data_IF_729449254045
#
_entry.id   IF_729449254045
#
_cell.length_a   1.000
_cell.length_b   1.000
_cell.length_c   1.000
_cell.angle_alpha   90.00
_cell.angle_beta   90.00
_cell.angle_gamma   90.00
#
_symmetry.space_group_name_H-M   'P 1'
#
loop_
_entity.id
_entity.type
_entity.pdbx_description
1 polymer ?
#
# COMPACT_ATOMS: atom_id res chain seq x y z
N UNK A 1 13.89 24.26 19.27
CA UNK A 1 13.47 23.11 20.26
C UNK A 1 14.42 22.53 20.59
N UNK A 2 15.00 22.40 21.78
CA UNK A 2 16.00 21.39 22.19
C UNK A 2 15.29 20.01 22.07
N UNK A 3 15.99 19.53 21.34
CA UNK A 3 15.46 17.74 20.97
C UNK A 3 16.31 17.16 22.03
N UNK A 4 15.40 16.44 22.80
CA UNK A 4 15.42 15.68 24.53
C UNK A 4 15.11 14.01 24.15
N UNK A 5 14.39 14.00 22.78
CA UNK A 5 13.74 12.56 22.31
C UNK A 5 14.66 12.04 21.02
N UNK A 6 14.19 10.59 21.08
CA UNK A 6 14.13 9.89 19.50
C UNK A 6 13.78 11.13 18.13
N UNK A 7 15.14 10.96 17.11
CA UNK A 7 14.86 12.08 16.18
C UNK A 7 13.85 11.53 15.78
N UNK A 8 13.24 12.83 14.54
CA UNK A 8 11.86 12.21 13.85
C UNK A 8 12.48 12.31 12.69
N UNK A 9 11.37 12.35 11.55
CA UNK A 9 11.55 12.87 10.30
C UNK A 9 12.32 13.57 9.33
N UNK A 10 11.76 14.70 10.51
CA UNK A 10 12.49 15.88 9.92
C UNK A 10 13.92 16.45 10.48
N UNK A 11 13.77 15.73 11.57
CA UNK A 11 15.68 15.87 11.99
C UNK A 11 16.40 15.01 11.19
N UNK A 12 16.02 13.74 10.82
CA UNK A 12 17.14 13.03 9.93
C UNK A 12 16.82 13.73 8.47
N UNK A 13 16.09 14.59 8.40
CA UNK A 13 16.06 15.07 6.94
C UNK A 13 16.83 16.41 7.00
N UNK A 14 16.94 17.24 8.39
CA UNK A 14 17.75 17.94 8.36
C UNK A 14 19.20 17.53 8.58
N UNK A 15 19.77 16.74 9.26
CA UNK A 15 20.82 15.64 9.34
C UNK A 15 21.36 15.15 8.36
N UNK A 16 20.43 14.83 7.52
CA UNK A 16 20.64 13.79 6.05
C UNK A 16 21.65 14.53 4.93
N UNK A 17 22.80 14.04 4.99
CA UNK A 17 24.17 14.27 3.89
C UNK A 17 24.29 13.39 2.43
N UNK A 18 24.72 13.74 1.54
CA UNK A 18 24.69 13.33 0.27
C UNK A 18 25.91 12.73 0.82
N UNK A 19 26.02 10.88 1.08
CA UNK A 19 27.42 10.12 0.79
C UNK A 19 28.60 10.70 0.56
N UNK A 20 28.38 10.84 -1.31
CA UNK A 20 29.13 11.62 -1.99
C UNK A 20 29.87 13.13 -2.18
N UNK A 21 28.86 13.68 -1.81
CA UNK A 21 28.89 15.20 -2.19
C UNK A 21 29.60 15.74 -1.09
N UNK A 22 28.88 14.91 0.33
CA UNK A 22 29.08 15.66 1.52
C UNK A 22 27.94 17.05 2.14
N UNK A 23 27.26 17.26 0.43
CA UNK A 23 26.18 18.45 0.62
C UNK A 23 24.58 17.88 1.18
N UNK A 24 24.15 19.14 2.42
CA UNK A 24 22.91 18.45 3.14
C UNK A 24 22.11 19.40 2.32
N UNK A 25 20.62 18.87 2.14
CA UNK A 25 19.20 19.53 1.55
C UNK A 25 19.48 21.19 2.19
N UNK A 26 19.13 22.01 1.00
CA UNK A 26 18.37 23.37 1.28
C UNK A 26 17.90 23.78 2.07
N UNK A 27 16.55 24.66 2.47
CA UNK A 27 15.36 24.55 2.84
C UNK A 27 14.00 24.65 1.71
N UNK A 28 14.64 24.88 0.52
CA UNK A 28 13.60 24.82 -0.50
C UNK A 28 13.56 23.17 -0.87
N UNK A 29 14.57 22.53 -0.62
CA UNK A 29 14.32 20.94 -1.17
C UNK A 29 13.82 20.23 -0.19
N UNK A 30 14.24 20.45 1.95
CA UNK A 30 13.66 20.20 2.64
C UNK A 30 11.94 19.84 2.94
N UNK A 31 12.01 21.44 2.17
CA UNK A 31 10.31 21.76 1.91
C UNK A 31 9.45 21.35 1.21
N UNK A 32 10.38 20.77 0.15
CA UNK A 32 10.30 20.21 -1.27
C UNK A 32 9.87 18.67 -1.05
N UNK A 33 10.20 18.32 -0.32
CA UNK A 33 10.61 16.60 0.02
C UNK A 33 9.12 16.77 1.34
N UNK A 34 9.58 17.15 2.16
CA UNK A 34 8.37 16.81 3.50
C UNK A 34 7.05 17.20 2.67
N UNK A 35 6.67 17.76 1.66
CA UNK A 35 5.16 17.82 0.85
C UNK A 35 5.07 16.89 -0.01
N UNK A 36 5.91 16.31 -0.69
CA UNK A 36 6.05 15.15 -1.38
C UNK A 36 6.09 14.26 -0.29
N UNK A 37 6.38 13.72 0.91
CA UNK A 37 6.16 12.49 1.80
C UNK A 37 4.47 13.14 2.80
N UNK A 38 4.25 13.91 2.32
CA UNK A 38 2.84 14.40 3.36
C UNK A 38 1.70 13.84 2.01
N UNK A 39 1.89 15.01 0.50
CA UNK A 39 0.85 14.23 -0.37
C UNK A 39 1.34 12.94 -0.59
N UNK A 40 2.07 12.09 -1.29
CA UNK A 40 2.37 10.46 -1.50
C UNK A 40 1.84 9.52 -0.18
N UNK A 41 1.89 10.05 0.96
CA UNK A 41 1.84 8.72 1.72
C UNK A 41 0.36 9.17 2.62
N UNK A 42 -0.32 10.04 2.27
CA UNK A 42 -1.52 9.98 2.80
C UNK A 42 -2.64 9.14 2.19
N UNK A 43 -2.93 9.51 0.88
CA UNK A 43 -3.89 9.32 0.18
C UNK A 43 -3.89 7.97 -0.67
N UNK A 44 -2.66 7.40 -1.03
CA UNK A 44 -2.30 6.39 -0.64
C UNK A 44 -2.59 5.02 0.18
N UNK A 45 -2.15 5.44 1.55
CA UNK A 45 -2.62 4.56 2.60
C UNK A 45 -3.80 4.70 2.89
N UNK A 46 -4.63 5.63 2.70
CA UNK A 46 -5.74 5.57 3.14
C UNK A 46 -7.04 5.13 2.26
N UNK A 47 -6.39 4.83 0.76
CA UNK A 47 -7.14 3.81 -0.67
C UNK A 47 -6.85 2.43 0.13
N UNK A 48 -5.40 2.33 0.67
CA UNK A 48 -5.18 0.73 0.56
C UNK A 48 -6.29 0.21 1.99
N UNK A 49 -6.52 1.07 2.87
CA UNK A 49 -7.13 0.71 4.15
C UNK A 49 -8.48 1.21 3.78
N UNK A 50 -8.97 1.67 2.91
CA UNK A 50 -10.83 1.69 2.43
C UNK A 50 -10.97 0.82 1.55
N UNK A 51 -9.86 -0.23 0.50
CA UNK A 51 -10.16 -1.09 -0.12
C UNK A 51 -9.78 -2.53 0.43
N UNK A 52 -9.47 -2.48 1.87
CA UNK A 52 -9.04 -3.57 2.43
C UNK A 52 -10.01 -3.61 3.30
N UNK A 53 -10.65 -2.95 3.81
CA UNK A 53 -12.00 -2.69 4.85
C UNK A 53 -13.41 -3.43 3.77
N UNK A 54 -13.71 -2.35 2.35
CA UNK A 54 -14.49 -2.85 1.75
C UNK A 54 -14.36 -4.54 1.39
N UNK A 55 -13.33 -4.94 0.99
CA UNK A 55 -12.66 -6.29 0.38
C UNK A 55 -13.83 -7.34 2.18
N UNK A 56 -12.88 -7.02 3.30
CA UNK A 56 -13.70 -7.94 4.08
C UNK A 56 -15.14 -7.39 4.95
N UNK A 57 -15.72 -6.54 4.09
CA UNK A 57 -17.13 -6.31 4.48
C UNK A 57 -17.88 -7.00 3.46
N UNK A 58 -17.65 -7.38 2.86
CA UNK A 58 -18.04 -8.50 1.87
C UNK A 58 -17.66 -9.78 2.10
N UNK A 59 -16.36 -10.38 2.81
CA UNK A 59 -15.88 -11.64 3.55
C UNK A 59 -16.20 -11.47 4.77
N UNK A 60 -17.05 -11.81 5.70
CA UNK A 60 -17.48 -11.67 6.91
C UNK A 60 -16.11 -13.16 7.47
N UNK A 61 -16.04 -14.09 6.82
CA UNK A 61 -14.95 -15.57 7.21
C UNK A 61 -13.53 -14.84 7.18
N UNK A 62 -12.75 -13.58 6.65
CA UNK A 62 -12.05 -13.07 6.69
C UNK A 62 -11.29 -12.27 7.24
N UNK A 63 -12.70 -11.19 7.65
CA UNK A 63 -12.77 -10.32 8.72
C UNK A 63 -13.13 -10.81 10.21
N UNK A 64 -13.75 -11.65 10.11
CA UNK A 64 -13.31 -12.70 11.68
C UNK A 64 -12.04 -13.25 11.70
N UNK A 65 -11.21 -14.22 10.73
CA UNK A 65 -10.03 -14.84 11.02
C UNK A 65 -9.17 -13.63 11.46
N UNK A 66 -8.66 -12.45 10.76
CA UNK A 66 -7.97 -11.07 11.25
C UNK A 66 -8.67 -10.80 12.53
N UNK A 67 -9.68 -10.33 12.86
CA UNK A 67 -10.15 -9.84 14.12
C UNK A 67 -9.83 -11.09 15.19
N UNK A 68 -9.83 -12.42 15.31
CA UNK A 68 -9.33 -13.36 15.88
C UNK A 68 -7.53 -12.92 16.16
N UNK A 69 -6.54 -12.62 14.91
CA UNK A 69 -5.46 -12.40 14.94
C UNK A 69 -5.58 -11.28 16.01
N UNK A 70 -5.86 -9.97 15.76
CA UNK A 70 -5.69 -8.60 16.28
C UNK A 70 -6.33 -9.01 17.48
N UNK A 71 -7.53 -9.48 18.14
CA UNK A 71 -8.16 -9.54 19.81
C UNK A 71 -6.63 -10.27 20.07
N UNK A 72 -6.50 -11.49 19.73
CA UNK A 72 -5.12 -12.02 20.73
C UNK A 72 -3.97 -11.65 20.86
N UNK A 73 -3.84 -10.95 19.60
CA UNK A 73 -2.04 -10.29 19.95
C UNK A 73 -2.45 -8.66 20.43
N UNK A 74 -3.61 -7.89 20.71
CA UNK A 74 -3.55 -6.56 20.74
C UNK A 74 -4.34 -6.74 22.41
N UNK A 75 -5.01 -7.63 22.94
CA UNK A 75 -5.62 -7.40 23.90
C UNK A 75 -6.42 -6.85 24.94
N UNK A 76 -7.26 -5.70 23.63
CA UNK A 76 -8.19 -4.72 23.98
C UNK A 76 -6.88 -3.19 24.31
N UNK A 77 -5.93 -3.48 23.66
CA UNK A 77 -5.26 -2.05 23.66
C UNK A 77 -4.92 -1.85 22.23
N UNK A 78 -4.65 -0.54 21.80
CA UNK A 78 -4.66 0.27 20.60
C UNK A 78 -2.78 -0.77 19.86
N UNK A 79 -2.63 -1.20 18.37
CA UNK A 79 -1.58 -1.79 18.18
C UNK A 79 -0.46 -0.92 17.91
N UNK A 80 0.54 -1.50 17.93
CA UNK A 80 1.89 -0.72 18.19
C UNK A 80 3.03 -1.46 16.85
N UNK A 81 3.64 -0.62 16.57
CA UNK A 81 5.30 -1.02 16.00
C UNK A 81 5.67 -2.31 16.50
N UNK A 82 5.83 -2.93 17.42
CA UNK A 82 6.13 -3.99 17.95
C UNK A 82 5.37 -5.31 17.95
N UNK A 83 4.07 -4.79 17.11
CA UNK A 83 3.25 -6.15 17.09
C UNK A 83 3.05 -6.51 15.69
N UNK A 84 3.66 -5.74 14.68
CA UNK A 84 3.19 -6.32 13.31
C UNK A 84 3.85 -7.80 12.86
N UNK A 85 4.76 -7.56 13.38
CA UNK A 85 5.42 -9.27 13.46
C UNK A 85 4.41 -10.47 13.80
N UNK A 86 3.59 -9.99 14.44
CA UNK A 86 2.30 -10.74 14.88
C UNK A 86 1.46 -10.61 14.45
N UNK A 87 1.33 -10.29 13.62
CA UNK A 87 -0.40 -10.06 12.85
C UNK A 87 0.00 -10.37 11.40
N UNK A 88 0.28 -11.17 11.41
CA UNK A 88 0.81 -11.59 9.38
C UNK A 88 -0.67 -12.08 8.71
N UNK A 89 -1.40 -12.14 9.37
CA UNK A 89 -2.83 -12.57 8.38
C UNK A 89 -3.36 -10.67 8.16
N UNK A 90 -3.31 -10.19 8.69
CA UNK A 90 -3.67 -8.93 8.55
C UNK A 90 -3.00 -8.19 7.49
N UNK A 91 -1.44 -8.37 7.58
CA UNK A 91 -0.66 -8.12 6.76
C UNK A 91 -0.78 -8.64 5.09
N UNK A 92 -1.07 -9.88 4.89
CA UNK A 92 -1.76 -10.88 3.71
C UNK A 92 -3.27 -10.07 3.61
N UNK A 93 -3.61 -9.68 3.99
CA UNK A 93 -5.44 -8.96 3.59
C UNK A 93 -4.72 -7.67 2.86
N UNK A 94 -3.64 -6.89 3.78
CA UNK A 94 -3.34 -5.37 2.52
C UNK A 94 -2.32 -5.70 1.29
N UNK A 95 -1.95 -6.93 1.63
CA UNK A 95 -0.96 -7.26 0.06
C UNK A 95 -1.84 -7.98 -0.67
N UNK A 96 -3.23 -8.48 -0.38
CA UNK A 96 -3.90 -8.47 -1.15
C UNK A 96 -5.02 -7.51 -2.04
N UNK A 97 -5.01 -6.91 -0.95
CA UNK A 97 -5.74 -5.73 -1.14
C UNK A 97 -5.21 -4.59 -2.48
N UNK A 98 -3.74 -4.56 -1.85
CA UNK A 98 -3.04 -3.89 -2.88
C UNK A 98 -2.62 -4.41 -4.50
N UNK A 99 -2.84 -6.01 -4.17
CA UNK A 99 -3.18 -6.64 -5.52
C UNK A 99 -4.15 -6.54 -6.16
N UNK A 100 -5.32 -6.85 -5.56
CA UNK A 100 -6.84 -6.23 -6.61
C UNK A 100 -7.02 -4.42 -6.85
N UNK A 101 -6.61 -3.77 -5.70
CA UNK A 101 -6.81 -2.38 -5.90
C UNK A 101 -5.37 -1.28 -5.93
N UNK A 102 -4.26 -1.68 -6.51
CA UNK A 102 -2.72 -0.76 -5.88
C UNK A 102 -3.59 0.57 -6.35
N UNK A 103 -3.24 1.46 -5.11
CA UNK A 103 -3.59 3.03 -5.28
C UNK A 103 -2.58 3.62 -6.73
N UNK A 104 -1.46 3.27 -6.86
CA UNK A 104 -0.51 3.78 -8.16
C UNK A 104 -0.89 2.85 -9.02
N UNK A 105 -2.08 1.97 -9.80
CA UNK A 105 -2.76 1.72 -10.91
C UNK A 105 -1.79 1.32 -11.86
N UNK A 106 -1.01 2.35 -12.27
CA UNK A 106 0.34 2.40 -13.69
C UNK A 106 0.95 2.94 -13.02
N UNK A 107 2.44 2.35 -13.68
CA UNK A 107 3.53 3.17 -13.37
C UNK A 107 3.98 3.42 -14.85
N UNK A 108 4.35 4.49 -15.21
CA UNK A 108 5.25 4.68 -16.20
C UNK A 108 6.39 5.24 -16.28
N UNK A 109 7.23 5.07 -17.35
CA UNK A 109 8.90 5.65 -17.78
C UNK A 109 8.87 6.05 -18.58
N UNK A 110 9.73 7.30 -18.87
CA UNK A 110 10.39 7.38 -20.01
C UNK A 110 11.65 6.80 -20.43
N UNK A 111 12.01 6.16 -22.18
CA UNK A 111 12.90 5.39 -22.49
C UNK A 111 13.58 7.02 -22.39
N UNK A 112 15.19 6.69 -21.73
CA UNK A 112 16.47 7.90 -21.97
C UNK A 112 17.38 7.52 -23.44
N UNK A 113 17.09 6.31 -23.87
CA UNK A 113 17.55 5.98 -25.13
C UNK A 113 17.32 4.62 -25.78
N UNK A 114 17.32 4.82 -27.37
CA UNK A 114 16.58 3.40 -27.83
C UNK A 114 16.81 1.96 -27.19
N UNK A 115 15.85 1.06 -27.17
CA UNK A 115 15.75 0.02 -26.80
C UNK A 115 14.82 -1.17 -27.13
N UNK A 116 14.69 -2.14 -26.79
CA UNK A 116 13.87 -3.36 -27.24
C UNK A 116 12.85 -3.63 -26.25
N UNK A 117 11.78 -3.84 -26.10
CA UNK A 117 10.82 -4.43 -25.51
C UNK A 117 9.69 -5.94 -26.23
N UNK A 118 10.02 -6.56 -25.60
CA UNK A 118 9.14 -7.67 -26.28
C UNK A 118 8.81 -7.44 -27.46
N UNK A 119 10.13 -7.50 -28.32
CA UNK A 119 10.37 -7.27 -29.78
C UNK A 119 10.06 -6.29 -30.35
N UNK A 120 9.72 -5.11 -29.55
CA UNK A 120 9.44 -3.98 -30.27
C UNK A 120 10.35 -2.67 -30.23
N UNK A 121 10.94 -1.90 -31.04
CA UNK A 121 11.46 -1.09 -30.78
C UNK A 121 11.22 -0.07 -30.24
N UNK A 122 11.69 0.45 -28.88
CA UNK A 122 11.36 1.58 -28.45
C UNK A 122 12.71 2.78 -28.39
N UNK A 123 11.81 4.44 -28.62
CA UNK A 123 12.93 4.94 -28.97
C UNK A 123 12.90 6.14 -28.06
N UNK A 124 14.29 6.78 -28.19
CA UNK A 124 14.23 7.67 -26.82
C UNK A 124 13.02 9.02 -26.25
N UNK A 125 12.77 8.80 -25.50
CA UNK A 125 11.59 9.83 -25.42
C UNK A 125 9.98 9.02 -25.38
N UNK A 126 9.89 7.79 -25.94
CA UNK A 126 9.05 7.04 -25.55
C UNK A 126 8.65 6.67 -24.26
N UNK A 127 7.12 6.61 -23.73
CA UNK A 127 6.90 5.97 -22.48
C UNK A 127 6.17 4.93 -22.66
N UNK A 128 6.83 3.84 -21.55
CA UNK A 128 6.59 2.62 -21.70
C UNK A 128 5.28 2.88 -20.29
N UNK A 129 4.26 1.64 -19.96
CA UNK A 129 3.17 2.09 -19.60
C UNK A 129 3.63 0.47 -18.44
N UNK A 130 3.43 0.40 -17.22
CA UNK A 130 3.36 -0.75 -16.55
C UNK A 130 1.68 -0.13 -16.10
N UNK A 131 0.93 -1.20 -16.58
CA UNK A 131 -0.64 -1.46 -15.65
C UNK A 131 -0.47 -2.35 -14.32
N UNK A 132 -0.16 -1.60 -13.25
CA UNK A 132 0.19 -2.66 -12.08
C UNK A 132 -1.30 -3.12 -11.84
N UNK A 133 -2.49 -2.77 -11.95
CA UNK A 133 -4.81 -3.05 -11.74
C UNK A 133 -4.16 -4.18 -12.77
N UNK A 134 -3.91 -4.12 -14.06
CA UNK A 134 -4.13 -5.65 -14.86
C UNK A 134 -3.12 -6.98 -14.22
N UNK A 135 -2.08 -5.89 -14.15
CA UNK A 135 -0.87 -7.27 -13.88
C UNK A 135 -1.51 -7.86 -12.24
N UNK A 136 -2.06 -7.25 -11.31
CA UNK A 136 -2.51 -7.93 -10.16
C UNK A 136 -4.08 -9.02 -10.89
N UNK A 137 -4.70 -8.70 -12.17
CA UNK A 137 -5.66 -9.89 -12.15
C UNK A 137 -4.88 -10.45 -13.84
N UNK A 138 -4.07 -10.81 -13.76
CA UNK A 138 -3.54 -11.20 -14.87
C UNK A 138 -3.60 -13.01 -14.59
N UNK A 139 -4.86 -13.44 -15.69
CA UNK A 139 -4.97 -14.80 -15.09
C UNK A 139 -3.68 -15.92 -15.90
N UNK A 140 -2.78 -15.39 -16.47
CA UNK A 140 -1.44 -16.27 -16.63
C UNK A 140 -0.32 -16.18 -15.21
N UNK A 141 -0.55 -15.16 -14.47
CA UNK A 141 0.10 -15.09 -13.54
C UNK A 141 -0.51 -15.41 -11.85
N UNK A 142 -1.65 -15.50 -11.96
CA UNK A 142 -3.11 -15.78 -10.40
C UNK A 142 -4.01 -16.56 -11.04
N UNK A 143 -4.00 -17.53 -9.85
CA UNK A 143 -5.18 -18.54 -10.19
C UNK A 143 -6.39 -17.85 -9.44
N UNK A 144 -7.57 -17.71 -10.25
CA UNK A 144 -8.73 -16.88 -9.82
C UNK A 144 -8.65 -15.76 -9.09
N UNK A 145 -7.83 -14.78 -10.42
CA UNK A 145 -7.41 -13.46 -9.93
C UNK A 145 -8.53 -12.14 -9.64
N UNK A 146 -9.73 -12.66 -9.69
CA UNK A 146 -10.52 -11.31 -9.31
C UNK A 146 -11.38 -11.81 -7.90
N UNK A 147 -10.82 -13.18 -7.39
CA UNK A 147 -11.42 -13.28 -5.81
C UNK A 147 -10.13 -12.74 -4.91
N UNK A 148 -10.75 -12.21 -4.17
CA UNK A 148 -10.16 -11.69 -2.51
C UNK A 148 -9.72 -12.87 -1.61
N UNK A 149 -8.43 -13.36 -1.54
CA UNK A 149 -7.95 -14.21 -1.45
C UNK A 149 -6.82 -14.17 -0.34
N UNK A 150 -6.49 -13.70 0.87
CA UNK A 150 -5.10 -13.27 1.45
C UNK A 150 -4.50 -14.32 1.62
N UNK A 151 -4.79 -15.34 1.37
CA UNK A 151 -3.66 -16.67 1.79
C UNK A 151 -2.87 -17.28 0.64
N UNK A 152 -3.03 -16.12 -0.37
CA UNK A 152 -2.01 -16.23 -2.12
C UNK A 152 -0.32 -15.92 -1.02
N UNK A 153 -0.76 -14.70 -0.35
CA UNK A 153 0.83 -14.47 0.20
C UNK A 153 0.96 -15.39 1.68
N UNK A 154 0.79 -16.24 2.18
CA UNK A 154 0.69 -17.12 3.17
C UNK A 154 2.29 -17.82 2.89
N UNK A 155 2.80 -17.99 1.66
CA UNK A 155 4.11 -18.29 1.00
C UNK A 155 4.44 -17.27 -0.18
N UNK A 156 5.17 -16.09 -0.30
CA UNK A 156 5.64 -15.21 -0.99
C UNK A 156 6.64 -15.59 -1.66
N UNK A 157 7.20 -16.28 -1.40
CA UNK A 157 8.45 -17.36 -2.38
C UNK A 157 7.97 -17.45 -3.27
N UNK A 158 6.95 -18.45 -3.36
CA UNK A 158 6.73 -18.55 -4.33
C UNK A 158 5.27 -17.44 -5.30
N UNK A 159 5.66 -16.60 -5.20
CA UNK A 159 4.96 -14.95 -5.80
C UNK A 159 5.95 -14.68 -6.97
N UNK A 160 5.90 -14.92 -8.05
CA UNK A 160 6.86 -14.29 -9.54
C UNK A 160 6.82 -12.83 -8.56
N UNK A 161 8.00 -11.79 -8.48
CA UNK A 161 8.65 -11.02 -7.82
C UNK A 161 7.96 -9.98 -8.88
N UNK A 162 7.73 -9.53 -10.40
CA UNK A 162 7.25 -8.83 -11.29
C UNK A 162 6.01 -9.29 -11.63
N UNK A 163 4.91 -10.48 -10.89
CA UNK A 163 3.55 -10.21 -10.72
C UNK A 163 3.09 -9.60 -10.07
N UNK A 164 3.59 -8.69 -8.75
CA UNK A 164 3.38 -8.10 -7.81
C UNK A 164 3.92 -6.94 -7.46
N UNK A 165 3.81 -5.89 -8.14
CA UNK A 165 4.62 -4.83 -8.23
C UNK A 165 3.65 -3.53 -7.63
N UNK A 166 2.86 -3.11 -6.04
CA UNK A 166 2.30 -2.36 -5.60
C UNK A 166 3.12 -0.90 -5.31
N UNK A 167 4.27 -1.41 -5.47
CA UNK A 167 5.28 -0.13 -4.59
C UNK A 167 6.30 0.24 -6.11
N UNK A 168 5.96 -0.86 -6.99
CA UNK A 168 7.30 -0.42 -7.93
C UNK A 168 8.44 -1.34 -7.98
N UNK A 169 9.76 -1.05 -8.91
CA UNK A 169 10.83 -1.43 -8.59
C UNK A 169 12.03 -1.16 -9.03
N UNK A 170 13.39 -1.26 -8.89
CA UNK A 170 14.10 -0.59 -9.36
C UNK A 170 14.35 0.19 -8.44
N UNK A 171 15.28 1.78 -9.16
CA UNK A 171 15.56 2.91 -8.70
C UNK A 171 14.97 3.81 -7.96
N UNK A 172 13.63 3.44 -8.61
CA UNK A 172 12.42 4.35 -8.60
C UNK A 172 11.05 3.62 -7.53
N UNK A 173 11.33 2.44 -7.21
CA UNK A 173 10.78 1.89 -5.88
C UNK A 173 10.04 2.68 -4.61
N UNK A 174 8.84 2.63 -4.27
CA UNK A 174 8.12 3.36 -3.15
C UNK A 174 9.16 3.38 -2.23
N UNK A 175 10.03 4.71 -1.86
CA UNK A 175 10.75 4.95 -0.66
C UNK A 175 9.88 4.75 0.84
N UNK A 176 8.29 4.80 0.75
CA UNK A 176 7.60 4.34 1.88
C UNK A 176 6.94 3.14 2.32
N UNK A 177 7.25 2.22 1.17
CA UNK A 177 6.25 0.89 1.19
C UNK A 177 6.41 0.38 2.49
N UNK A 178 7.35 0.65 3.38
CA UNK A 178 8.15 -0.11 4.89
C UNK A 178 6.59 0.33 5.76
N UNK A 179 7.10 1.66 5.73
CA UNK A 179 5.97 2.40 6.51
C UNK A 179 4.69 2.59 6.07
N UNK A 180 4.55 2.20 5.11
CA UNK A 180 3.35 2.06 4.49
C UNK A 180 2.18 1.27 4.89
N UNK A 181 3.38 -0.13 4.59
CA UNK A 181 2.89 -1.38 5.24
C UNK A 181 2.10 -1.92 6.41
N UNK A 182 3.36 -0.90 7.50
CA UNK A 182 3.14 -0.86 8.80
C UNK A 182 2.32 0.14 9.20
N UNK A 183 1.82 1.19 8.93
CA UNK A 183 0.94 1.71 8.94
C UNK A 183 -0.25 1.00 9.03
N UNK A 184 -0.77 0.17 7.66
CA UNK A 184 -1.73 -0.15 7.37
C UNK A 184 -1.92 -0.99 8.19
N UNK A 185 -1.25 -1.91 9.08
CA UNK A 185 -1.40 -3.22 9.41
C UNK A 185 -1.62 -2.77 11.02
N UNK A 186 -1.52 -1.62 11.51
CA UNK A 186 -1.30 -1.23 12.82
C UNK A 186 -3.37 -0.23 12.86
N UNK A 187 -3.31 0.48 12.18
CA UNK A 187 -4.50 0.50 11.90
C UNK A 187 -5.94 -0.38 11.36
N UNK A 188 -5.51 -1.41 11.06
CA UNK A 188 -6.44 -2.25 10.48
C UNK A 188 -6.47 -3.03 11.43
N UNK A 189 -5.49 -3.41 12.07
CA UNK A 189 -6.19 -4.54 13.34
C UNK A 189 -6.62 -3.46 14.66
N UNK A 190 -6.21 -2.53 14.57
CA UNK A 190 -6.75 -1.37 15.87
C UNK A 190 -8.63 -1.56 15.69
N UNK A 191 -8.73 -1.31 14.47
CA UNK A 191 -9.88 -1.06 13.90
C UNK A 191 -10.46 -2.49 14.20
N UNK A 192 -10.50 -3.54 13.55
CA UNK A 192 -10.75 -4.84 13.71
C UNK A 192 -11.09 -5.66 15.09
N UNK A 193 -10.40 -5.20 15.67
CA UNK A 193 -10.23 -5.35 17.13
C UNK A 193 -11.44 -4.88 18.11
N UNK A 194 -12.05 -3.77 17.48
CA UNK A 194 -12.83 -3.08 17.90
C UNK A 194 -14.10 -2.66 17.39
N UNK A 195 -14.18 -3.71 15.85
CA UNK A 195 -15.33 -2.79 15.24
C UNK A 195 -15.66 -4.38 14.24
N UNK A 196 -16.59 -4.42 13.99
CA UNK A 196 -17.28 -4.98 12.64
C UNK A 196 -17.45 -4.04 11.52
N UNK A 197 -17.33 -5.10 10.51
CA UNK A 197 -17.66 -3.98 9.31
C UNK A 197 -18.59 -4.76 8.17
N UNK A 198 -20.03 -4.42 8.22
CA UNK A 198 -20.34 -4.51 6.66
C UNK A 198 -20.99 -3.66 5.95
N UNK A 199 -21.16 -4.18 4.72
CA UNK A 199 -21.32 -3.26 3.76
C UNK A 199 -22.78 -2.60 3.53
N UNK A 200 -22.80 -1.07 3.38
CA UNK A 200 -24.06 -0.70 2.92
C UNK A 200 -24.64 -0.81 1.89
N UNK A 201 -25.73 -1.56 2.11
CA UNK A 201 -26.75 -2.02 0.54
C UNK A 201 -26.77 -0.70 -0.61
N UNK A 202 -26.32 -1.10 -2.11
CA UNK A 202 -26.49 -0.32 -3.10
C UNK A 202 -25.27 1.33 -2.86
N UNK A 203 -24.14 0.73 -2.25
CA UNK A 203 -22.81 1.64 -1.77
C UNK A 203 -22.06 0.98 -2.38
N UNK A 204 -22.22 0.21 -3.54
CA UNK A 204 -20.68 -1.05 -3.83
C UNK A 204 -20.09 0.55 -5.27
N UNK A 205 -18.63 0.67 -4.61
CA UNK A 205 -18.31 1.97 -5.45
C UNK A 205 -17.38 1.16 -6.56
N UNK A 206 -17.34 2.09 -7.78
CA UNK A 206 -16.37 1.57 -8.77
C UNK A 206 -15.12 1.65 -8.59
N UNK A 207 -14.39 1.27 -9.10
CA UNK A 207 -12.79 1.81 -9.18
C UNK A 207 -12.49 2.46 -10.19
N UNK A 208 -11.95 3.67 -9.71
CA UNK A 208 -12.06 4.80 -10.69
C UNK A 208 -10.03 5.35 -10.87
N UNK A 209 -9.44 5.22 -12.03
CA UNK A 209 -8.24 5.68 -12.10
C UNK A 209 -8.27 7.32 -12.70
N UNK A 210 -7.93 8.11 -11.36
CA UNK A 210 -7.52 9.52 -12.08
C UNK A 210 -6.16 9.85 -11.80
N UNK A 211 -5.46 10.22 -10.43
CA UNK A 211 -4.16 9.79 -10.68
C UNK A 211 -3.75 8.69 -9.85
N UNK A 212 -4.97 8.12 -8.67
CA UNK A 212 -4.47 7.04 -8.26
C UNK A 212 -6.23 6.63 -7.98
N UNK A 213 -6.15 5.08 -7.74
CA UNK A 213 -7.08 4.03 -8.08
C UNK A 213 -8.07 4.28 -6.79
N UNK A 214 -8.98 4.79 -7.00
CA UNK A 214 -10.25 5.32 -5.91
C UNK A 214 -11.30 4.52 -5.98
N UNK A 215 -12.11 4.52 -4.90
CA UNK A 215 -13.53 4.27 -5.03
C UNK A 215 -14.51 5.50 -5.42
N UNK A 216 -14.99 5.42 -6.20
CA UNK A 216 -15.51 6.56 -6.56
C UNK A 216 -16.71 6.60 -5.83
N UNK A 217 -17.25 7.76 -4.92
CA UNK A 217 -17.99 8.05 -3.95
C UNK A 217 -17.64 7.50 -2.57
N UNK A 218 -16.39 7.08 -2.50
CA UNK A 218 -16.08 6.34 -1.20
C UNK A 218 -16.46 5.17 -1.35
N UNK A 219 -16.06 4.45 0.32
CA UNK A 219 -16.70 3.29 0.73
C UNK A 219 -17.16 3.42 1.88
N UNK A 220 -18.52 2.84 1.48
CA UNK A 220 -19.99 3.30 2.74
C UNK A 220 -19.48 1.44 3.60
N UNK A 221 -19.57 1.87 4.92
CA UNK A 221 -19.45 0.45 5.48
C UNK A 221 -20.11 0.87 7.28
N UNK A 222 -21.10 0.25 7.37
CA UNK A 222 -21.69 0.44 8.83
C UNK A 222 -20.52 -0.59 9.64
N UNK A 223 -20.19 -0.06 10.51
CA UNK A 223 -19.32 -0.13 11.77
C UNK A 223 -20.07 -0.27 13.00
N UNK A 224 -19.99 -1.73 13.44
CA UNK A 224 -20.72 -2.50 14.52
C UNK A 224 -19.95 -1.90 16.13
N UNK A 225 -19.68 -1.65 17.21
CA UNK A 225 -18.69 -1.95 17.91
C UNK A 225 -19.02 -3.46 18.68
N UNK A 226 -17.72 -4.26 19.21
CA UNK A 226 -17.85 -5.47 19.49
C UNK A 226 -17.96 -5.51 20.75
#
# INVERSE_FOLDING_TARGET
>A
RGNTGTPDLLDLLLQGEDPKTKRRMNTAELRDNLLTFIVAGHETTALTLAWSLYLMGFDQTTQEKARTEAQSVLQGRAATGSDIDNLPYIRQIIEEALRLYPPAGIISRSARRPDTLGGREIRTGDTVMIPIYALGRNKLLWDDPDAFRPERFDDRKNIDRYAYLPFGDGPRICIGASFALQEAVIILATLLSRFRFTPVPGKDPEPVMILTLRPEGGVWLKADPL
#
